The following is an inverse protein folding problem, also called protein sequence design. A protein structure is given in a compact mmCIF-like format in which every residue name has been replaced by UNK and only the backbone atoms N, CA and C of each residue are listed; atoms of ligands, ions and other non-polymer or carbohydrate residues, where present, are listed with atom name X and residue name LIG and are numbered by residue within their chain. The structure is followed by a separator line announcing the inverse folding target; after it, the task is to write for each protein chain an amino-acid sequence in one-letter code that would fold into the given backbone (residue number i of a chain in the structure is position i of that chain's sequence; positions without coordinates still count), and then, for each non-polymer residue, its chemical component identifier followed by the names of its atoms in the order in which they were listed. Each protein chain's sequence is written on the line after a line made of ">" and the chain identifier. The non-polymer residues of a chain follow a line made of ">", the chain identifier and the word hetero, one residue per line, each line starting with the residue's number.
data_IF_565179733621
#
_entry.id   IF_565179733621
#
_cell.length_a   1.000
_cell.length_b   1.000
_cell.length_c   1.000
_cell.angle_alpha   90.00
_cell.angle_beta   90.00
_cell.angle_gamma   90.00
#
_symmetry.space_group_name_H-M   'P 1'
#
loop_
_entity.id
_entity.type
_entity.pdbx_description
1 polymer ?
#
# COMPACT_ATOMS: atom_id res chain seq x y z
N UNK A 1 -64.47 46.17 -62.89
CA UNK A 1 -64.01 45.34 -61.19
C UNK A 1 -64.81 44.24 -61.52
N UNK A 2 -63.77 42.90 -61.56
CA UNK A 2 -64.44 41.82 -62.28
C UNK A 2 -64.43 40.99 -61.01
N UNK A 3 -65.79 40.23 -60.94
CA UNK A 3 -66.54 39.25 -60.39
C UNK A 3 -66.76 37.59 -61.04
N UNK A 4 -65.88 36.71 -60.64
CA UNK A 4 -66.67 35.13 -61.17
C UNK A 4 -65.63 34.58 -61.01
N UNK A 5 -65.93 33.26 -60.03
CA UNK A 5 -65.86 31.95 -60.12
C UNK A 5 -65.01 31.03 -59.95
N UNK A 6 -64.02 30.38 -59.86
CA UNK A 6 -65.46 29.04 -59.26
C UNK A 6 -64.28 27.56 -58.93
N UNK A 7 -65.28 26.79 -57.64
CA UNK A 7 -64.94 25.40 -57.09
C UNK A 7 -63.87 24.36 -57.58
N UNK A 8 -63.98 23.62 -56.42
CA UNK A 8 -62.83 22.11 -56.03
C UNK A 8 -62.76 21.71 -57.51
N UNK A 9 -61.79 21.47 -57.43
CA UNK A 9 -61.08 19.39 -57.93
C UNK A 9 -60.75 18.91 -56.55
N UNK A 10 -60.50 17.44 -56.49
CA UNK A 10 -59.77 16.35 -55.80
C UNK A 10 -58.64 15.91 -56.61
N UNK A 11 -57.74 15.90 -56.01
CA UNK A 11 -56.40 14.94 -57.05
C UNK A 11 -56.10 13.89 -55.64
N UNK A 12 -56.05 12.76 -55.56
CA UNK A 12 -55.94 11.92 -54.83
C UNK A 12 -54.17 11.24 -55.17
N UNK A 13 -52.77 11.52 -54.24
CA UNK A 13 -51.59 11.01 -54.83
C UNK A 13 -50.92 10.14 -53.67
N UNK A 14 -50.52 9.40 -54.15
CA UNK A 14 -49.70 8.32 -53.44
C UNK A 14 -48.89 7.92 -52.72
N UNK A 15 -48.34 7.41 -51.90
CA UNK A 15 -47.25 7.42 -51.03
C UNK A 15 -45.59 7.12 -51.83
N UNK A 16 -45.08 7.90 -50.89
CA UNK A 16 -43.55 7.78 -51.16
C UNK A 16 -43.00 7.46 -49.84
N UNK A 17 -42.59 6.33 -49.50
CA UNK A 17 -41.86 5.26 -48.67
C UNK A 17 -40.45 6.36 -49.00
N UNK A 18 -40.12 7.29 -48.24
CA UNK A 18 -38.57 7.61 -48.09
C UNK A 18 -37.93 7.10 -47.00
N UNK A 19 -37.16 5.85 -47.18
CA UNK A 19 -36.47 5.25 -47.08
C UNK A 19 -35.51 6.43 -46.12
N UNK A 20 -34.93 6.85 -44.70
CA UNK A 20 -33.96 7.07 -43.93
C UNK A 20 -33.12 5.95 -43.77
N UNK A 21 -32.36 5.74 -44.56
CA UNK A 21 -30.74 4.87 -44.68
C UNK A 21 -29.98 5.51 -43.37
N UNK A 22 -29.98 5.91 -42.09
CA UNK A 22 -28.69 6.29 -41.77
C UNK A 22 -27.55 5.32 -41.68
N UNK A 23 -26.24 6.33 -42.02
CA UNK A 23 -25.18 5.34 -42.58
C UNK A 23 -24.56 5.60 -40.81
N UNK A 24 -24.07 4.07 -40.86
CA UNK A 24 -23.23 3.71 -39.70
C UNK A 24 -21.78 4.40 -39.56
N UNK A 25 -22.10 5.47 -38.52
CA UNK A 25 -20.79 6.22 -38.26
C UNK A 25 -19.62 5.52 -37.83
N UNK A 26 -18.65 5.62 -38.67
CA UNK A 26 -17.38 4.72 -38.38
C UNK A 26 -16.89 4.77 -37.31
N UNK A 27 -16.61 4.33 -36.24
CA UNK A 27 -16.25 4.38 -34.71
C UNK A 27 -14.65 5.13 -35.12
N UNK A 28 -14.54 6.03 -34.46
CA UNK A 28 -13.33 7.21 -34.71
C UNK A 28 -12.41 6.34 -33.84
N UNK A 29 -11.84 5.68 -34.50
CA UNK A 29 -11.09 4.64 -33.67
C UNK A 29 -10.03 6.26 -33.38
N UNK A 30 -9.86 6.55 -31.76
CA UNK A 30 -8.92 7.62 -31.13
C UNK A 30 -7.76 6.68 -31.11
N UNK A 31 -6.59 7.60 -31.99
CA UNK A 31 -5.16 6.81 -31.57
C UNK A 31 -5.00 7.16 -30.59
N UNK A 32 -3.98 6.37 -29.27
CA UNK A 32 -4.02 6.89 -28.41
C UNK A 32 -2.57 7.92 -28.65
N UNK A 33 -2.46 8.95 -28.15
CA UNK A 33 -2.15 10.15 -28.05
C UNK A 33 -0.68 9.94 -27.63
N UNK A 34 0.38 10.08 -28.26
CA UNK A 34 1.67 9.60 -28.15
C UNK A 34 2.54 9.95 -27.31
N UNK A 35 1.78 10.60 -26.16
CA UNK A 35 1.98 11.20 -24.26
C UNK A 35 1.34 10.32 -23.59
N UNK A 36 0.17 9.37 -23.91
CA UNK A 36 -0.13 8.36 -22.86
C UNK A 36 0.63 7.33 -22.89
N UNK A 37 1.33 7.07 -24.33
CA UNK A 37 2.45 5.46 -24.52
C UNK A 37 3.29 5.71 -23.63
N UNK A 38 4.46 7.13 -23.79
CA UNK A 38 5.30 7.23 -23.18
C UNK A 38 5.07 7.73 -21.41
N UNK A 39 3.75 8.06 -20.88
CA UNK A 39 3.63 8.03 -19.34
C UNK A 39 3.49 6.70 -19.25
N UNK A 40 2.93 5.84 -19.76
CA UNK A 40 2.47 4.73 -19.46
C UNK A 40 3.76 4.06 -19.66
N UNK A 41 4.73 3.81 -20.65
CA UNK A 41 6.39 3.51 -20.74
C UNK A 41 7.17 4.15 -19.45
N UNK A 42 7.05 4.93 -19.06
CA UNK A 42 8.23 5.98 -18.02
C UNK A 42 7.11 4.44 -16.60
N UNK A 43 6.15 5.10 -16.46
CA UNK A 43 5.35 4.48 -15.03
C UNK A 43 5.98 2.97 -15.41
N UNK A 44 6.03 1.98 -16.39
CA UNK A 44 6.16 0.41 -16.11
C UNK A 44 7.74 0.44 -15.69
N UNK A 45 8.62 1.43 -16.25
CA UNK A 45 10.31 1.23 -15.85
C UNK A 45 10.53 1.90 -14.45
N UNK A 46 9.83 3.02 -14.19
CA UNK A 46 9.43 3.10 -12.57
C UNK A 46 9.09 2.14 -11.91
N UNK A 47 8.42 1.20 -11.93
CA UNK A 47 8.00 0.12 -11.39
C UNK A 47 8.76 -1.35 -11.18
N UNK A 48 9.64 -1.33 -12.55
CA UNK A 48 10.39 -2.30 -12.36
C UNK A 48 11.92 -1.77 -11.53
N UNK A 49 12.24 -0.60 -11.40
CA UNK A 49 13.61 -0.14 -10.74
C UNK A 49 12.92 -0.35 -9.58
N UNK A 50 11.69 0.27 -8.49
CA UNK A 50 11.47 0.19 -7.28
C UNK A 50 11.20 -1.66 -7.05
N UNK A 51 10.67 -2.33 -8.19
CA UNK A 51 10.72 -3.86 -7.72
C UNK A 51 12.13 -4.10 -7.14
N UNK A 52 13.27 -3.82 -8.48
CA UNK A 52 14.66 -4.19 -8.06
C UNK A 52 15.20 -3.85 -7.12
N UNK A 53 15.09 -2.71 -6.24
CA UNK A 53 15.01 -2.24 -4.79
C UNK A 53 14.41 -3.17 -3.87
N UNK A 54 13.16 -3.53 -3.88
CA UNK A 54 12.35 -4.24 -2.65
C UNK A 54 13.38 -5.92 -3.20
N UNK A 55 13.51 -5.90 -3.85
CA UNK A 55 13.79 -7.66 -4.04
C UNK A 55 15.20 -7.52 -3.44
N UNK A 56 16.17 -6.38 -3.74
CA UNK A 56 17.34 -6.36 -2.89
C UNK A 56 17.53 -6.17 -1.45
N UNK A 57 16.28 -5.28 -0.83
CA UNK A 57 16.04 -5.34 0.35
C UNK A 57 16.02 -6.56 1.28
N UNK A 58 14.61 -7.26 0.36
CA UNK A 58 14.45 -8.62 1.09
C UNK A 58 15.62 -9.29 1.11
N UNK A 59 16.48 -9.29 0.03
CA UNK A 59 17.52 -10.22 0.01
C UNK A 59 18.72 -9.95 1.71
N UNK A 60 19.19 -8.37 1.04
CA UNK A 60 19.69 -8.46 2.46
C UNK A 60 19.34 -8.93 4.17
N UNK A 61 17.73 -8.40 4.35
CA UNK A 61 16.96 -8.55 5.14
C UNK A 61 17.02 -10.00 5.34
N UNK A 62 16.71 -10.94 4.48
CA UNK A 62 17.23 -12.47 4.56
C UNK A 62 18.23 -13.08 4.94
N UNK A 63 19.27 -12.17 4.71
CA UNK A 63 20.67 -12.67 5.50
C UNK A 63 20.94 -12.27 6.58
N UNK A 64 20.32 -11.37 7.12
CA UNK A 64 21.16 -10.26 8.38
C UNK A 64 20.04 -11.43 9.60
N UNK A 65 18.48 -11.19 9.09
CA UNK A 65 17.41 -11.45 10.36
C UNK A 65 17.59 -12.50 11.02
N UNK A 66 18.11 -13.48 10.20
CA UNK A 66 18.36 -14.96 10.68
C UNK A 66 17.51 -15.76 11.65
N UNK A 67 16.44 -15.69 11.77
CA UNK A 67 15.21 -16.18 11.67
C UNK A 67 14.03 -16.30 10.61
N UNK A 68 13.35 -17.33 10.60
CA UNK A 68 12.61 -17.82 9.66
C UNK A 68 12.37 -16.62 8.71
N UNK A 69 12.54 -17.27 7.39
CA UNK A 69 11.92 -16.36 6.11
C UNK A 69 10.03 -16.13 6.23
N UNK A 70 9.50 -16.65 7.25
CA UNK A 70 8.34 -16.82 7.48
C UNK A 70 7.72 -14.86 7.88
N UNK A 71 8.47 -14.19 8.35
CA UNK A 71 8.35 -13.04 9.00
C UNK A 71 8.42 -11.98 8.03
N UNK A 72 9.25 -12.42 6.68
CA UNK A 72 8.86 -11.44 5.47
C UNK A 72 8.08 -11.71 4.18
N UNK A 73 7.48 -10.92 4.35
CA UNK A 73 6.49 -11.00 3.33
C UNK A 73 6.44 -9.70 1.83
N UNK A 74 6.81 -10.15 0.59
CA UNK A 74 7.11 -9.39 -0.93
C UNK A 74 5.25 -9.28 -1.06
N UNK A 75 5.05 -8.04 -0.67
CA UNK A 75 4.00 -7.09 -0.91
C UNK A 75 3.68 -6.67 -2.78
N UNK A 76 4.83 -7.42 -3.16
CA UNK A 76 5.14 -6.63 -4.87
C UNK A 76 5.31 -5.06 -5.04
N UNK A 77 5.07 -3.90 -3.80
CA UNK A 77 5.58 -2.70 -4.26
C UNK A 77 5.94 -2.30 -2.60
N UNK A 78 6.07 -3.68 -1.89
CA UNK A 78 6.25 -3.05 -0.46
C UNK A 78 6.96 -4.26 0.32
N UNK A 79 7.76 -4.32 1.15
CA UNK A 79 8.29 -5.08 2.56
C UNK A 79 7.49 -5.33 3.21
N UNK A 80 7.22 -6.30 3.79
CA UNK A 80 6.30 -6.15 5.03
C UNK A 80 7.36 -7.42 6.02
N UNK A 81 8.41 -6.78 7.25
CA UNK A 81 8.43 -7.36 8.11
C UNK A 81 7.87 -7.62 9.15
N UNK A 82 7.74 -8.51 10.13
CA UNK A 82 6.55 -8.73 11.25
C UNK A 82 7.97 -9.20 12.08
N UNK A 83 8.17 -8.83 13.12
CA UNK A 83 8.68 -8.90 14.75
C UNK A 83 7.78 -9.36 15.44
N UNK A 84 7.93 -10.68 16.11
CA UNK A 84 7.15 -11.23 17.38
C UNK A 84 7.26 -10.30 18.67
N UNK A 85 5.94 -9.62 18.67
CA UNK A 85 6.46 -8.86 20.65
C UNK A 85 6.42 -9.56 21.52
N UNK A 86 6.77 -11.14 21.45
CA UNK A 86 7.36 -12.21 22.32
C UNK A 86 8.61 -12.25 21.69
N UNK A 87 9.79 -11.79 23.00
CA UNK A 87 11.22 -11.93 22.94
C UNK A 87 12.06 -10.68 22.15
N UNK A 88 10.80 -9.68 21.64
CA UNK A 88 11.26 -8.46 21.17
C UNK A 88 11.14 -7.44 22.46
N UNK A 89 10.48 -7.55 23.49
CA UNK A 89 9.76 -6.57 24.37
C UNK A 89 9.83 -7.61 25.77
N UNK A 90 10.06 -6.87 26.50
CA UNK A 90 9.74 -7.47 27.99
C UNK A 90 8.33 -7.03 28.20
N UNK A 91 7.65 -8.62 28.20
CA UNK A 91 6.13 -8.96 28.86
C UNK A 91 5.38 -7.64 28.08
N UNK A 92 4.29 -7.40 28.84
CA UNK A 92 3.49 -6.71 28.15
C UNK A 92 3.76 -4.84 28.60
N UNK A 93 5.44 -4.78 28.69
CA UNK A 93 5.74 -2.94 28.07
C UNK A 93 5.73 -2.50 26.55
N UNK A 94 6.96 -1.71 26.82
CA UNK A 94 7.43 -1.00 25.88
C UNK A 94 9.15 -0.91 25.85
N UNK A 95 9.57 -1.88 26.78
CA UNK A 95 10.86 -1.91 26.90
C UNK A 95 11.26 -2.92 25.95
N UNK A 96 12.20 -2.92 24.96
CA UNK A 96 12.67 -3.92 23.73
C UNK A 96 14.11 -4.75 24.44
N UNK A 97 13.88 -5.67 24.88
CA UNK A 97 15.27 -6.58 25.18
C UNK A 97 16.59 -6.71 24.55
N UNK A 98 17.58 -7.01 24.85
CA UNK A 98 18.92 -6.70 24.04
C UNK A 98 18.59 -7.52 22.39
N UNK A 99 17.93 -9.06 22.65
CA UNK A 99 17.50 -9.94 21.57
C UNK A 99 16.80 -8.38 20.30
N UNK A 100 15.68 -7.78 20.70
CA UNK A 100 14.71 -7.13 19.80
C UNK A 100 15.53 -5.62 19.63
N UNK A 101 16.61 -4.94 20.27
CA UNK A 101 17.29 -4.40 20.27
C UNK A 101 18.06 -4.47 19.01
N UNK A 102 19.10 -6.08 18.81
CA UNK A 102 19.46 -6.23 17.60
C UNK A 102 18.93 -6.90 16.45
N UNK A 103 17.58 -7.00 16.45
CA UNK A 103 16.62 -7.21 15.43
C UNK A 103 16.37 -5.84 14.38
N UNK A 104 15.91 -5.00 15.62
CA UNK A 104 15.87 -3.46 15.16
C UNK A 104 16.66 -2.82 14.43
N UNK A 105 18.08 -2.99 14.95
CA UNK A 105 19.49 -2.61 14.53
C UNK A 105 19.42 -3.70 13.47
N UNK A 106 19.19 -4.83 12.62
CA UNK A 106 19.35 -5.37 11.77
C UNK A 106 18.74 -4.51 10.45
N UNK A 107 17.49 -4.28 11.04
CA UNK A 107 16.65 -3.67 9.60
C UNK A 107 16.66 -2.05 9.68
N UNK A 108 17.60 -1.28 10.88
CA UNK A 108 17.88 0.00 10.76
C UNK A 108 19.15 -0.11 9.60
N UNK A 109 20.29 -1.18 9.51
CA UNK A 109 21.32 -1.38 8.60
C UNK A 109 20.81 -1.66 7.26
N UNK A 110 19.47 -2.43 6.81
CA UNK A 110 18.89 -2.36 5.63
C UNK A 110 18.31 -1.27 4.92
N UNK A 111 17.99 -0.68 6.04
CA UNK A 111 17.25 0.93 5.79
C UNK A 111 18.72 2.20 5.37
N UNK A 112 19.52 1.69 5.97
CA UNK A 112 20.96 2.71 5.26
C UNK A 112 21.76 2.01 4.15
N UNK A 113 21.54 0.37 3.81
CA UNK A 113 21.98 0.34 2.43
C UNK A 113 21.13 0.44 1.44
N UNK A 114 19.41 0.47 1.47
CA UNK A 114 18.47 0.66 0.76
C UNK A 114 17.99 2.83 1.40
N UNK A 115 19.18 3.69 0.83
CA UNK A 115 18.67 5.03 1.00
C UNK A 115 17.27 5.82 0.60
N UNK A 116 16.55 5.21 -0.40
CA UNK A 116 15.41 5.49 -1.26
C UNK A 116 14.40 4.79 -1.06
N UNK A 117 14.16 4.59 0.63
CA UNK A 117 12.75 3.97 1.34
C UNK A 117 12.26 4.41 2.28
N UNK A 118 11.29 4.09 2.54
CA UNK A 118 10.59 4.69 3.84
C UNK A 118 9.85 3.48 4.52
N UNK A 119 9.46 3.46 5.89
CA UNK A 119 9.04 2.21 6.50
C UNK A 119 8.09 3.35 7.75
N UNK A 120 6.69 2.37 7.73
CA UNK A 120 6.51 2.37 8.56
C UNK A 120 6.25 1.50 9.48
N UNK A 121 6.58 1.57 11.10
CA UNK A 121 6.25 0.69 12.36
C UNK A 121 4.84 0.86 13.03
N UNK A 122 4.06 -0.26 12.88
CA UNK A 122 2.55 -0.91 13.10
C UNK A 122 2.91 -1.57 14.17
N UNK A 123 2.13 -0.91 15.40
CA UNK A 123 2.15 -2.04 16.71
C UNK A 123 0.88 -2.66 16.47
N UNK A 124 1.30 -3.53 17.30
CA UNK A 124 0.04 -5.11 17.84
C UNK A 124 0.04 -5.16 18.93
N UNK A 125 -0.80 -5.18 20.05
CA UNK A 125 -0.85 -6.23 21.01
C UNK A 125 -1.64 -7.22 21.34
N UNK A 126 -1.60 -8.40 21.60
CA UNK A 126 -2.77 -9.40 22.19
C UNK A 126 -3.66 -8.29 23.06
N UNK A 127 -5.18 -8.80 22.79
CA UNK A 127 -6.03 -7.97 23.47
C UNK A 127 -6.06 -8.03 24.90
N UNK A 128 -6.13 -6.93 26.10
CA UNK A 128 -6.76 -7.10 27.19
C UNK A 128 -8.09 -6.48 27.50
N UNK A 129 -8.62 -6.37 28.69
CA UNK A 129 -9.82 -5.92 28.72
C UNK A 129 -10.32 -4.62 28.33
N UNK A 130 -9.16 -3.71 27.72
CA UNK A 130 -9.32 -2.22 27.02
C UNK A 130 -8.24 -1.79 25.99
N UNK A 131 -9.42 -1.87 25.17
CA UNK A 131 -9.03 -1.60 23.62
C UNK A 131 -8.10 0.24 23.87
N UNK A 132 -8.33 0.99 24.89
CA UNK A 132 -7.90 2.19 25.00
C UNK A 132 -6.20 2.00 25.46
N UNK A 133 -5.82 0.90 26.24
CA UNK A 133 -4.61 0.85 26.86
C UNK A 133 -3.87 0.20 26.15
N UNK A 134 -4.75 -1.07 24.87
CA UNK A 134 -4.01 -1.74 24.24
C UNK A 134 -3.55 -0.82 22.83
N UNK A 135 -4.31 0.30 22.36
CA UNK A 135 -3.88 1.27 21.64
C UNK A 135 -2.72 1.86 21.89
N UNK A 136 -2.39 2.41 22.99
CA UNK A 136 -1.49 2.85 23.96
C UNK A 136 -0.15 2.45 24.03
N UNK A 137 -0.47 0.66 24.32
CA UNK A 137 0.98 -0.06 24.27
C UNK A 137 1.57 0.08 22.73
N UNK A 138 0.51 -0.12 22.14
CA UNK A 138 1.11 -0.25 20.77
C UNK A 138 1.81 0.58 20.30
N UNK A 139 1.39 1.88 20.11
CA UNK A 139 1.76 3.04 20.35
C UNK A 139 3.11 2.95 20.49
N UNK A 140 3.51 3.23 21.69
CA UNK A 140 4.66 2.69 22.70
C UNK A 140 5.41 2.46 22.09
N UNK A 141 4.85 0.99 21.71
CA UNK A 141 6.01 0.07 21.13
C UNK A 141 6.65 0.40 19.56
N UNK A 142 6.09 0.80 19.04
CA UNK A 142 6.19 1.57 17.75
C UNK A 142 6.75 2.76 18.15
N UNK A 143 6.86 3.81 18.64
CA UNK A 143 7.63 4.99 19.29
C UNK A 143 9.22 4.23 19.37
N UNK A 144 9.52 3.36 20.22
CA UNK A 144 10.14 2.26 21.20
C UNK A 144 11.17 2.16 19.86
N UNK A 145 10.76 1.24 18.95
CA UNK A 145 11.59 0.67 17.76
C UNK A 145 11.42 1.83 16.79
N UNK A 146 11.32 2.88 16.66
CA UNK A 146 11.45 4.73 16.29
C UNK A 146 12.59 4.89 16.80
N UNK A 147 12.92 4.86 17.99
CA UNK A 147 13.68 5.84 19.05
C UNK A 147 14.94 4.92 18.66
N UNK A 148 14.90 3.01 18.40
CA UNK A 148 16.13 2.37 18.29
C UNK A 148 16.63 2.59 16.77
N UNK A 149 15.88 2.60 16.02
CA UNK A 149 15.91 2.92 14.31
C UNK A 149 17.13 4.02 13.81
N UNK A 150 16.22 5.17 14.50
CA UNK A 150 17.37 6.63 14.58
C UNK A 150 18.39 6.62 15.44
N UNK A 151 18.78 5.90 16.60
CA UNK A 151 19.98 6.00 17.29
C UNK A 151 20.84 5.47 16.58
N UNK A 152 20.24 4.34 15.53
CA UNK A 152 21.39 3.71 14.16
C UNK A 152 21.65 4.67 13.53
N UNK A 153 20.77 5.61 13.12
CA UNK A 153 21.41 6.59 11.88
C UNK A 153 20.29 6.45 10.90
N UNK A 154 19.01 5.85 11.29
CA UNK A 154 17.96 6.29 10.31
C UNK A 154 17.19 7.48 10.55
N UNK A 155 16.96 7.97 9.39
CA UNK A 155 16.52 9.85 9.70
C UNK A 155 14.73 9.43 10.11
N UNK A 156 15.04 10.50 10.84
CA UNK A 156 13.35 10.31 11.41
C UNK A 156 12.11 10.32 10.50
N UNK A 157 12.58 11.72 9.39
CA UNK A 157 11.54 11.64 8.28
C UNK A 157 11.14 10.04 7.69
N UNK A 158 12.25 9.52 7.55
CA UNK A 158 11.78 8.15 7.17
C UNK A 158 10.78 6.92 7.68
N UNK A 159 10.75 7.32 8.88
CA UNK A 159 9.87 6.29 9.51
C UNK A 159 8.75 6.94 10.45
N UNK A 160 7.62 5.98 9.67
CA UNK A 160 6.17 6.51 10.32
C UNK A 160 5.83 5.81 11.69
N UNK A 161 5.34 6.32 12.47
CA UNK A 161 4.65 5.30 13.76
C UNK A 161 3.30 5.00 13.53
N UNK A 162 2.43 3.84 13.58
CA UNK A 162 1.03 3.70 14.07
C UNK A 162 0.95 2.17 15.09
N UNK A 163 0.04 2.78 16.56
CA UNK A 163 -0.41 1.52 16.71
C UNK A 163 -1.88 1.26 16.81
N UNK A 164 -2.05 -0.14 16.34
CA UNK A 164 -3.63 -0.86 16.25
C UNK A 164 -4.03 -1.05 17.13
N UNK A 165 -3.35 -1.00 18.37
CA UNK A 165 -3.81 -1.82 19.78
C UNK A 165 -4.08 -3.21 19.26
N UNK A 166 -5.29 -4.06 19.78
CA UNK A 166 -5.81 -5.71 19.40
C UNK A 166 -6.82 -5.39 18.16
N UNK A 167 -6.72 -4.35 17.93
CA UNK A 167 -8.00 -4.30 16.51
C UNK A 167 -8.01 -4.96 15.64
N UNK A 168 -7.18 -5.41 15.05
CA UNK A 168 -6.72 -6.47 13.24
C UNK A 168 -5.83 -7.60 14.04
N UNK A 169 -6.26 -8.29 14.19
CA UNK A 169 -5.97 -9.97 14.89
C UNK A 169 -6.02 -10.78 13.86
N UNK A 170 -5.30 -11.75 13.62
CA UNK A 170 -4.67 -12.37 12.47
C UNK A 170 -5.01 -13.76 12.95
N UNK A 171 -5.51 -14.28 14.31
CA UNK A 171 -5.12 -15.15 14.75
C UNK A 171 -6.40 -15.21 15.51
N UNK A 172 -7.20 -16.05 16.28
CA UNK A 172 -8.05 -16.23 17.20
C UNK A 172 -7.82 -16.40 18.43
N UNK A 173 -8.48 -15.33 19.42
CA UNK A 173 -7.87 -14.65 20.62
C UNK A 173 -7.81 -16.30 21.63
N UNK A 174 -8.13 -17.42 21.42
CA UNK A 174 -8.72 -18.11 22.49
C UNK A 174 -7.67 -19.87 22.03
N UNK A 175 -6.57 -19.72 21.63
CA UNK A 175 -6.04 -20.63 21.71
C UNK A 175 -4.50 -20.39 22.19
N UNK A 176 -3.91 -20.86 23.13
CA UNK A 176 -3.18 -20.09 24.21
C UNK A 176 -1.69 -19.76 23.24
N UNK A 177 -1.65 -20.80 22.17
CA UNK A 177 -0.21 -20.73 21.10
C UNK A 177 -0.50 -19.98 19.82
N UNK A 178 -1.61 -19.16 19.37
CA UNK A 178 -1.32 -18.42 17.93
C UNK A 178 -2.07 -17.02 18.72
N UNK A 179 -2.35 -16.79 19.96
CA UNK A 179 -2.60 -15.14 20.39
C UNK A 179 -1.31 -14.93 20.38
N UNK A 180 -0.08 -15.50 20.77
CA UNK A 180 1.06 -14.99 20.14
C UNK A 180 1.43 -14.15 19.15
N UNK A 181 0.60 -14.55 17.83
CA UNK A 181 0.65 -13.60 16.73
C UNK A 181 0.08 -12.79 16.44
N UNK A 182 -0.86 -12.31 17.65
CA UNK A 182 -1.37 -10.77 17.38
C UNK A 182 -0.59 -10.09 18.04
N UNK A 183 0.42 -10.15 19.01
CA UNK A 183 1.26 -9.40 19.61
C UNK A 183 2.33 -9.48 18.65
N UNK A 184 2.32 -8.79 17.76
CA UNK A 184 3.51 -8.22 16.77
C UNK A 184 3.81 -6.63 16.52
N UNK A 185 5.10 -6.90 15.99
CA UNK A 185 5.66 -5.67 15.22
C UNK A 185 5.49 -5.71 13.53
N UNK A 186 4.65 -4.74 12.83
CA UNK A 186 4.48 -4.89 11.56
C UNK A 186 5.05 -3.80 11.04
N UNK A 187 6.68 -4.32 10.02
CA UNK A 187 7.19 -2.78 9.73
C UNK A 187 7.16 -2.89 7.94
N UNK A 188 6.61 -1.99 7.58
CA UNK A 188 5.79 -1.92 6.49
C UNK A 188 7.07 -1.00 5.56
N UNK A 189 7.84 -1.28 4.61
CA UNK A 189 8.94 -0.56 3.80
C UNK A 189 8.40 -0.66 2.62
N UNK A 190 8.89 0.62 2.00
CA UNK A 190 8.30 1.07 0.54
C UNK A 190 9.31 1.91 -0.07
N UNK A 191 9.68 1.36 -1.63
CA UNK A 191 10.52 2.43 -2.08
C UNK A 191 10.07 3.76 -2.32
N UNK A 192 10.65 4.80 -2.48
CA UNK A 192 10.33 6.50 -3.23
C UNK A 192 11.85 6.68 -3.75
N UNK A 193 10.65 7.02 -5.23
CA UNK A 193 12.08 7.27 -6.08
C UNK A 193 12.45 9.34 -5.76
N UNK A 194 11.69 10.35 -5.09
CA UNK A 194 11.99 11.74 -4.93
C UNK A 194 13.05 11.99 -3.44
N UNK A 195 13.58 10.47 -2.75
CA UNK A 195 14.20 10.84 -2.13
C UNK A 195 13.43 10.49 -0.74
N UNK A 196 13.72 9.96 0.56
CA UNK A 196 13.08 9.39 1.88
C UNK A 196 12.62 10.94 2.06
N UNK A 197 12.99 11.87 2.42
CA UNK A 197 13.16 13.22 2.96
C UNK A 197 12.10 14.41 2.22
N UNK A 198 12.25 14.61 1.14
CA UNK A 198 11.77 15.57 0.39
C UNK A 198 10.30 16.18 0.36
#
# INVERSE_FOLDING_TARGET
>A
MTLTKAALAAVLLPALLAGCATAPSRPHMSQPVAGQAQSAALDRARIRDLRAEVVGQISYLETHLGRDRSDLLDMGDSLLVTLPGAGAFEGRTDRLTPSGIDQVARIAASMLAYPYSRMTVIGHVEGSMSDYSDKILSDRRAVAIKSVLMSRGVDACRIGVLGKGSSDPIATPYTNREDQHNNRMEIMIKPVQDGACG
#
